data_IF_729765358757
#
_entry.id   IF_729765358757
#
_cell.length_a   1.000
_cell.length_b   1.000
_cell.length_c   1.000
_cell.angle_alpha   90.00
_cell.angle_beta   90.00
_cell.angle_gamma   90.00
#
_symmetry.space_group_name_H-M   'P 1'
#
loop_
_entity.id
_entity.type
_entity.pdbx_description
1 polymer ?
#
# COMPACT_ATOMS: atom_id res chain seq x y z
N UNK A 1 12.82 -14.70 -14.98
CA UNK A 1 13.86 -13.35 -15.70
C UNK A 1 14.57 -13.03 -14.40
N UNK A 2 16.03 -13.02 -14.52
CA UNK A 2 17.03 -12.89 -13.80
C UNK A 2 17.33 -11.81 -12.47
N UNK A 3 17.30 -11.96 -11.31
CA UNK A 3 17.18 -11.08 -10.06
C UNK A 3 18.32 -9.58 -10.27
N UNK A 4 19.33 -9.89 -11.38
CA UNK A 4 20.38 -8.87 -11.28
C UNK A 4 19.91 -7.54 -12.24
N UNK A 5 18.56 -7.82 -12.89
CA UNK A 5 17.69 -6.99 -13.67
C UNK A 5 16.96 -5.87 -13.06
N UNK A 6 16.70 -6.64 -11.58
CA UNK A 6 15.71 -5.36 -10.66
C UNK A 6 16.97 -4.59 -9.65
N UNK A 7 18.04 -4.91 -9.86
CA UNK A 7 19.43 -4.30 -9.19
C UNK A 7 19.76 -3.36 -10.11
N UNK A 8 20.12 -3.65 -11.43
CA UNK A 8 19.88 -2.33 -12.71
C UNK A 8 18.97 -1.68 -12.26
N UNK A 9 17.91 -1.44 -12.33
CA UNK A 9 16.57 -0.32 -11.70
C UNK A 9 16.95 0.28 -10.77
N UNK A 10 17.13 -0.73 -9.72
CA UNK A 10 17.68 0.00 -8.11
C UNK A 10 18.33 1.34 -8.56
N UNK A 11 19.40 1.05 -9.03
CA UNK A 11 20.86 1.51 -9.06
C UNK A 11 20.51 2.74 -9.99
N UNK A 12 19.56 2.47 -10.90
CA UNK A 12 19.41 3.80 -11.97
C UNK A 12 18.94 4.75 -11.25
N UNK A 13 17.91 4.54 -10.20
CA UNK A 13 17.09 5.84 -9.31
C UNK A 13 18.50 5.89 -7.96
N UNK A 14 19.74 5.77 -7.62
CA UNK A 14 20.14 6.11 -6.75
C UNK A 14 20.64 7.19 -6.76
N UNK A 15 21.32 7.76 -7.85
CA UNK A 15 21.51 9.45 -7.63
C UNK A 15 20.23 10.13 -7.32
N UNK A 16 19.13 9.61 -7.62
CA UNK A 16 17.71 10.70 -7.21
C UNK A 16 17.81 10.44 -5.92
N UNK A 17 17.56 9.38 -5.40
CA UNK A 17 17.45 9.06 -3.89
C UNK A 17 18.59 9.58 -2.84
N UNK A 18 19.42 10.28 -3.64
CA UNK A 18 20.57 10.58 -2.70
C UNK A 18 20.55 11.72 -2.64
N UNK A 19 20.67 12.83 -4.07
CA UNK A 19 20.35 14.10 -3.97
C UNK A 19 18.92 15.23 -3.67
N UNK A 20 17.99 14.25 -3.83
CA UNK A 20 16.92 14.81 -3.42
C UNK A 20 16.12 14.85 -2.04
N UNK A 21 16.22 16.37 -1.75
CA UNK A 21 15.59 16.82 -0.47
C UNK A 21 13.86 16.35 -0.14
N UNK A 22 13.85 16.22 1.02
CA UNK A 22 12.33 16.23 1.40
C UNK A 22 11.39 17.11 1.12
N UNK A 23 10.07 16.86 0.52
CA UNK A 23 9.05 17.51 0.18
C UNK A 23 8.23 17.97 1.62
N UNK A 24 7.99 19.18 1.32
CA UNK A 24 7.71 20.08 3.20
C UNK A 24 6.28 19.41 3.28
N UNK A 25 5.19 19.70 2.43
CA UNK A 25 3.95 19.22 2.48
C UNK A 25 3.62 18.13 3.09
N UNK A 26 4.56 16.72 2.59
CA UNK A 26 3.97 15.50 2.67
C UNK A 26 5.04 14.59 3.36
N UNK A 27 6.34 14.75 3.02
CA UNK A 27 7.54 14.13 3.54
C UNK A 27 7.73 14.55 5.10
N UNK A 28 7.98 15.97 5.09
CA UNK A 28 8.22 16.46 6.20
C UNK A 28 7.55 16.60 7.44
N UNK A 29 6.11 16.54 7.19
CA UNK A 29 4.65 16.06 7.86
C UNK A 29 4.90 14.30 8.29
N UNK A 30 4.98 13.97 7.40
CA UNK A 30 5.27 12.33 7.90
C UNK A 30 6.33 12.04 9.28
N UNK A 31 7.44 12.61 9.13
CA UNK A 31 8.71 12.41 9.96
C UNK A 31 8.37 13.54 10.78
N UNK A 32 7.58 14.24 11.19
CA UNK A 32 7.39 14.95 12.31
C UNK A 32 6.36 14.34 13.12
N UNK A 33 5.10 13.91 12.73
CA UNK A 33 4.71 12.64 13.51
C UNK A 33 4.92 11.59 13.55
N UNK A 34 6.56 10.97 12.95
CA UNK A 34 6.78 9.91 13.83
C UNK A 34 7.68 10.51 15.11
N UNK A 35 8.21 11.80 14.70
CA UNK A 35 9.02 12.28 15.66
C UNK A 35 8.41 12.52 17.34
N UNK A 36 7.08 12.74 17.05
CA UNK A 36 6.25 13.06 18.16
C UNK A 36 5.60 11.53 18.95
N UNK A 37 5.41 10.81 17.98
CA UNK A 37 5.03 9.33 18.16
C UNK A 37 6.19 8.23 19.16
N UNK A 38 7.98 8.98 19.08
CA UNK A 38 8.36 7.96 19.53
C UNK A 38 8.97 9.22 20.78
N UNK A 39 8.84 10.06 20.98
CA UNK A 39 9.03 11.15 22.12
C UNK A 39 7.83 10.63 23.17
N UNK A 40 6.33 10.31 22.42
CA UNK A 40 5.38 9.99 23.69
C UNK A 40 5.03 8.93 23.58
N UNK A 41 5.43 8.08 23.19
CA UNK A 41 5.34 6.73 23.07
C UNK A 41 4.56 5.58 22.45
N UNK A 42 3.95 6.45 21.17
CA UNK A 42 2.60 6.11 20.58
C UNK A 42 2.93 5.30 19.31
N UNK A 43 2.50 4.18 19.33
CA UNK A 43 2.71 2.84 17.85
C UNK A 43 1.48 2.93 17.48
N UNK A 44 -0.05 3.02 18.19
CA UNK A 44 -0.91 2.66 16.93
C UNK A 44 -1.79 4.31 16.85
N UNK A 45 -1.38 4.99 17.49
CA UNK A 45 -2.38 6.40 17.21
C UNK A 45 -1.55 7.30 17.30
N UNK A 46 -1.38 8.32 16.44
CA UNK A 46 -0.18 9.59 15.77
C UNK A 46 -1.10 10.79 16.12
N UNK A 47 0.21 11.43 16.13
CA UNK A 47 -0.59 12.61 16.74
C UNK A 47 0.15 13.87 15.39
N UNK A 48 0.18 14.74 15.35
CA UNK A 48 0.34 16.05 14.47
C UNK A 48 0.42 17.38 15.62
N UNK A 49 1.33 17.85 15.93
CA UNK A 49 1.54 19.17 16.63
C UNK A 49 0.49 19.46 17.67
N UNK A 50 -0.02 18.09 18.58
CA UNK A 50 -0.68 17.55 19.57
C UNK A 50 -2.00 17.77 18.98
N UNK A 51 -2.24 17.71 17.63
CA UNK A 51 -3.37 17.27 17.14
C UNK A 51 -3.82 15.42 16.91
N UNK A 52 -4.85 15.39 16.99
CA UNK A 52 -5.21 13.79 16.08
C UNK A 52 -5.20 13.57 15.31
N UNK A 53 -4.21 12.64 14.28
CA UNK A 53 -3.99 12.60 13.12
C UNK A 53 -4.52 11.02 13.16
N UNK A 54 -5.66 10.46 12.41
CA UNK A 54 -6.43 9.61 12.29
C UNK A 54 -6.15 9.23 10.85
N UNK A 55 -5.60 10.05 9.73
CA UNK A 55 -5.59 10.14 8.39
C UNK A 55 -5.11 8.90 8.18
N UNK A 56 -4.36 8.27 8.44
CA UNK A 56 -3.55 7.35 8.41
C UNK A 56 -3.27 6.23 8.85
N UNK A 57 -3.41 5.12 8.30
CA UNK A 57 -3.20 3.77 9.03
C UNK A 57 -1.50 3.41 9.94
N UNK A 58 -1.30 2.72 10.49
CA UNK A 58 0.06 2.63 11.37
C UNK A 58 1.05 2.29 10.56
N UNK A 59 1.09 1.44 9.10
CA UNK A 59 2.20 0.48 9.06
C UNK A 59 3.05 1.24 8.37
N UNK A 60 2.70 2.34 7.27
CA UNK A 60 3.79 3.40 7.06
C UNK A 60 4.48 4.15 7.75
N UNK A 61 4.12 4.35 9.40
CA UNK A 61 4.93 4.95 10.66
C UNK A 61 5.83 4.24 10.70
N UNK A 62 5.30 2.69 10.94
CA UNK A 62 6.09 2.00 12.09
C UNK A 62 7.91 1.90 10.80
N UNK A 63 7.43 1.57 9.55
CA UNK A 63 8.59 1.32 8.47
C UNK A 63 9.18 2.98 8.86
N UNK A 64 8.83 4.11 9.30
CA UNK A 64 9.64 5.17 8.99
C UNK A 64 10.52 5.21 10.13
N UNK A 65 9.53 4.89 11.99
CA UNK A 65 10.45 4.84 13.08
C UNK A 65 11.58 3.44 12.72
N UNK A 66 11.39 2.36 12.27
CA UNK A 66 12.16 1.40 12.00
C UNK A 66 13.48 1.92 11.22
N UNK A 67 13.37 2.83 10.21
CA UNK A 67 14.46 3.46 9.25
C UNK A 67 14.97 4.26 10.47
N UNK A 68 14.64 5.41 11.67
CA UNK A 68 14.89 6.21 12.04
C UNK A 68 15.98 5.01 13.18
N UNK A 69 15.61 4.28 13.76
CA UNK A 69 15.97 3.58 14.67
C UNK A 69 17.29 2.37 13.75
N UNK A 70 17.49 2.41 12.66
CA UNK A 70 17.90 1.42 12.07
C UNK A 70 19.57 2.77 11.53
N UNK A 71 19.63 3.92 11.44
CA UNK A 71 20.22 5.01 11.25
C UNK A 71 20.54 5.79 11.95
N UNK A 72 20.07 6.00 13.22
CA UNK A 72 19.45 7.28 14.07
C UNK A 72 19.02 8.79 13.81
N UNK A 73 19.10 8.13 12.21
CA UNK A 73 18.61 9.91 11.81
C UNK A 73 17.66 9.49 10.47
N UNK A 74 17.07 10.53 10.30
CA UNK A 74 16.68 10.53 8.92
C UNK A 74 17.00 10.94 8.04
N UNK A 75 17.53 9.37 7.10
CA UNK A 75 18.20 9.72 5.89
C UNK A 75 17.31 9.02 4.39
N UNK A 76 17.48 10.04 4.06
CA UNK A 76 16.57 9.97 2.50
C UNK A 76 16.81 8.79 1.61
N UNK A 77 17.80 8.34 1.26
CA UNK A 77 18.31 6.43 0.84
C UNK A 77 17.62 6.31 1.25
N UNK A 78 17.51 5.83 2.79
CA UNK A 78 17.25 4.56 3.87
C UNK A 78 15.63 4.78 3.80
N UNK A 79 14.71 5.73 4.29
CA UNK A 79 13.56 6.23 4.06
C UNK A 79 12.91 5.94 2.16
N UNK A 80 13.58 5.94 1.05
CA UNK A 80 13.23 6.11 0.37
C UNK A 80 12.98 4.43 -0.48
N UNK A 81 13.66 3.63 0.38
CA UNK A 81 13.56 2.22 0.07
C UNK A 81 12.24 1.85 0.53
N UNK A 82 11.29 2.05 1.07
CA UNK A 82 10.32 1.69 1.21
C UNK A 82 8.68 2.19 0.61
N UNK A 83 9.54 2.72 -0.18
CA UNK A 83 8.20 3.24 -2.06
C UNK A 83 8.99 2.17 -3.02
N UNK A 84 10.19 2.45 -3.28
CA UNK A 84 11.06 1.64 -4.12
C UNK A 84 11.40 0.23 -4.13
N UNK A 85 11.24 0.10 -3.06
CA UNK A 85 11.44 -1.87 -3.34
C UNK A 85 10.22 -2.54 -3.63
N UNK A 86 9.16 -1.79 -2.72
CA UNK A 86 7.52 -2.13 -3.17
C UNK A 86 7.25 -2.12 -4.61
N UNK A 87 8.04 -1.20 -5.36
CA UNK A 87 7.60 -0.29 -6.93
C UNK A 87 8.23 -1.79 -7.37
N UNK A 88 9.52 -2.21 -7.01
CA UNK A 88 10.61 -3.09 -7.51
C UNK A 88 9.46 -4.62 -7.50
N UNK A 89 9.38 -4.89 -6.05
CA UNK A 89 8.43 -6.08 -5.99
C UNK A 89 6.98 -6.23 -6.80
N UNK A 90 6.43 -4.75 -6.94
CA UNK A 90 5.50 -4.96 -7.84
C UNK A 90 5.70 -5.55 -9.08
N UNK A 91 6.72 -4.75 -10.01
CA UNK A 91 6.94 -5.37 -11.64
C UNK A 91 8.14 -7.10 -11.34
N UNK A 92 8.21 -6.94 -10.35
CA UNK A 92 8.79 -8.92 -10.07
C UNK A 92 7.26 -9.32 -9.85
N UNK A 93 6.04 -8.91 -9.18
CA UNK A 93 4.79 -9.68 -9.46
C UNK A 93 4.25 -10.07 -10.89
N UNK A 94 3.95 -8.87 -10.79
CA UNK A 94 3.37 -9.02 -12.40
C UNK A 94 4.07 -9.21 -13.56
N UNK A 95 5.27 -9.60 -13.35
CA UNK A 95 6.49 -10.23 -14.81
C UNK A 95 6.42 -12.08 -14.15
N UNK A 96 5.78 -12.51 -12.67
CA UNK A 96 5.61 -13.58 -12.54
C UNK A 96 4.49 -13.99 -13.15
N UNK A 97 3.17 -12.89 -13.01
CA UNK A 97 1.92 -13.65 -13.54
C UNK A 97 2.05 -13.70 -15.00
N UNK A 98 2.50 -13.66 -15.84
CA UNK A 98 2.90 -13.06 -17.11
C UNK A 98 3.63 -13.79 -17.61
N UNK A 99 4.52 -15.02 -16.90
CA UNK A 99 5.66 -15.61 -17.04
C UNK A 99 5.37 -16.92 -17.86
N UNK A 100 4.10 -17.22 -17.83
CA UNK A 100 4.19 -18.56 -19.04
C UNK A 100 3.28 -17.84 -20.24
N UNK A 101 2.48 -16.52 -20.43
CA UNK A 101 2.02 -16.39 -21.88
C UNK A 101 3.07 -14.94 -22.36
N UNK A 102 4.41 -15.05 -21.89
CA UNK A 102 4.73 -13.80 -22.22
C UNK A 102 6.72 -14.62 -22.85
N UNK A 103 7.63 -13.60 -23.47
CA UNK A 103 8.97 -14.53 -23.91
C UNK A 103 9.44 -13.05 -22.70
N UNK A 104 10.83 -13.89 -22.34
CA UNK A 104 11.54 -12.91 -21.53
C UNK A 104 11.96 -11.66 -22.04
N UNK A 105 12.14 -11.34 -23.31
CA UNK A 105 12.84 -9.84 -23.75
C UNK A 105 11.08 -8.93 -23.11
N UNK A 106 9.84 -9.58 -24.19
CA UNK A 106 8.58 -8.95 -23.70
C UNK A 106 8.57 -8.27 -22.35
N UNK A 107 8.57 -9.39 -21.24
CA UNK A 107 8.42 -8.35 -19.68
C UNK A 107 9.48 -8.08 -19.79
N UNK A 108 10.81 -7.76 -20.06
CA UNK A 108 11.88 -7.10 -19.35
C UNK A 108 11.19 -5.19 -20.37
N UNK A 109 10.81 -5.85 -21.83
CA UNK A 109 10.60 -4.30 -22.23
C UNK A 109 9.10 -3.57 -21.52
N UNK A 110 8.19 -4.43 -21.17
CA UNK A 110 7.30 -4.08 -20.36
C UNK A 110 7.55 -3.88 -18.89
N UNK A 111 8.66 -4.26 -18.39
CA UNK A 111 9.34 -3.50 -16.78
C UNK A 111 9.66 -2.68 -16.89
N UNK A 112 10.62 -2.21 -18.27
CA UNK A 112 11.20 -0.44 -18.65
C UNK A 112 10.07 0.51 -18.63
N UNK A 113 8.72 -0.31 -19.88
CA UNK A 113 7.84 0.71 -19.44
C UNK A 113 7.21 1.14 -18.09
N UNK A 114 7.04 0.15 -17.77
CA UNK A 114 6.04 0.68 -16.33
C UNK A 114 6.98 1.19 -15.40
N UNK A 115 8.52 0.86 -15.23
CA UNK A 115 9.26 1.78 -14.25
C UNK A 115 9.48 3.25 -14.90
N UNK A 116 9.79 3.80 -16.24
CA UNK A 116 9.95 4.69 -16.61
C UNK A 116 8.79 5.41 -16.78
N UNK A 117 7.39 4.98 -16.62
CA UNK A 117 6.06 5.98 -16.43
C UNK A 117 6.47 6.92 -15.90
N UNK A 118 5.85 8.26 -15.76
CA UNK A 118 6.11 9.23 -14.76
C UNK A 118 5.21 9.22 -13.53
N UNK A 119 4.17 8.65 -13.82
CA UNK A 119 3.48 8.71 -12.21
C UNK A 119 4.33 7.23 -11.63
N UNK A 120 4.52 6.19 -12.12
CA UNK A 120 4.86 4.78 -11.10
C UNK A 120 6.27 5.47 -10.90
N UNK A 121 7.50 5.94 -11.24
CA UNK A 121 8.50 6.00 -11.21
C UNK A 121 8.48 7.36 -9.66
N UNK A 122 7.83 8.36 -10.18
CA UNK A 122 7.11 9.28 -9.23
C UNK A 122 6.80 8.86 -7.72
N UNK A 123 5.86 7.97 -7.63
CA UNK A 123 5.27 7.46 -6.65
C UNK A 123 6.70 6.41 -5.95
N UNK A 124 7.22 5.78 -6.70
CA UNK A 124 8.54 5.16 -6.28
C UNK A 124 9.24 5.54 -5.40
N UNK A 125 9.80 7.26 -5.78
CA UNK A 125 10.51 7.70 -4.99
C UNK A 125 10.74 8.42 -4.15
N UNK A 126 9.05 9.04 -4.30
CA UNK A 126 8.48 10.07 -2.70
C UNK A 126 8.21 8.99 -1.66
N UNK A 127 8.22 9.62 -0.39
CA UNK A 127 7.92 8.87 0.94
C UNK A 127 6.61 9.10 0.59
N UNK A 128 6.06 7.99 0.20
CA UNK A 128 4.65 7.33 0.27
C UNK A 128 4.30 6.36 0.52
N UNK A 129 3.08 6.05 1.13
CA UNK A 129 2.02 4.85 1.35
C UNK A 129 1.87 3.90 -0.17
N UNK A 130 1.80 4.94 -1.18
CA UNK A 130 1.24 3.97 -2.44
C UNK A 130 1.63 3.21 -3.12
N UNK A 131 2.69 2.71 -3.09
CA UNK A 131 3.64 2.04 -3.26
C UNK A 131 3.35 0.46 -2.84
N UNK A 132 3.52 1.08 -1.52
CA UNK A 132 3.43 -0.38 -0.51
C UNK A 132 2.15 -1.05 -0.69
N UNK A 133 1.18 0.28 -0.76
CA UNK A 133 -0.77 -0.68 -0.75
C UNK A 133 -0.29 -1.28 -2.27
N UNK A 134 0.07 -0.21 -3.00
CA UNK A 134 -0.23 -1.03 -4.65
C UNK A 134 0.10 -2.56 -4.80
N UNK A 135 1.62 -2.73 -3.90
CA UNK A 135 2.62 -4.08 -3.74
C UNK A 135 1.46 -4.97 -3.23
N UNK A 136 0.71 -4.89 -1.91
CA UNK A 136 -0.22 -6.03 -1.03
C UNK A 136 -1.44 -5.92 -2.06
N UNK A 137 -2.17 -5.24 -3.06
CA UNK A 137 -3.22 -5.21 -3.79
C UNK A 137 -2.41 -6.57 -4.84
N UNK A 138 -1.49 -6.09 -5.59
CA UNK A 138 -0.79 -7.12 -6.36
C UNK A 138 -0.61 -8.57 -5.74
N UNK A 139 -0.11 -8.44 -4.85
CA UNK A 139 0.24 -9.93 -3.76
C UNK A 139 -1.63 -10.61 -3.85
N UNK A 140 -2.26 -10.13 -3.50
CA UNK A 140 -3.50 -10.25 -2.91
C UNK A 140 -3.91 -10.82 -4.37
N UNK A 141 -4.28 -10.00 -5.59
CA UNK A 141 -4.76 -10.16 -6.77
C UNK A 141 -3.91 -11.91 -7.30
N UNK A 142 -2.78 -11.71 -7.38
CA UNK A 142 -1.89 -12.52 -7.99
C UNK A 142 -2.08 -13.74 -7.40
N UNK A 143 -2.38 -14.04 -5.62
CA UNK A 143 -2.78 -14.99 -5.31
C UNK A 143 -3.86 -15.65 -5.22
N UNK A 144 -5.01 -14.68 -5.79
CA UNK A 144 -6.30 -15.22 -5.77
C UNK A 144 -6.58 -15.72 -7.35
N UNK A 145 -5.54 -15.01 -8.71
CA UNK A 145 -5.64 -15.85 -9.54
C UNK A 145 -4.99 -17.45 -9.24
N UNK A 146 -3.78 -17.41 -8.60
CA UNK A 146 -3.25 -18.50 -8.24
C UNK A 146 -4.39 -19.56 -8.08
N UNK A 147 -4.97 -19.00 -7.20
CA UNK A 147 -5.92 -20.34 -6.54
C UNK A 147 -7.31 -20.42 -7.81
N UNK A 148 -7.56 -19.43 -8.47
CA UNK A 148 -8.71 -19.63 -9.84
C UNK A 148 -7.84 -20.46 -10.40
N UNK A 149 -6.41 -20.46 -11.11
CA UNK A 149 -6.10 -21.14 -12.13
C UNK A 149 -5.34 -22.51 -11.46
N UNK A 150 -6.47 -23.16 -10.37
CA UNK A 150 -5.60 -24.35 -9.96
C UNK A 150 -4.69 -24.81 -9.64
N UNK A 151 -3.40 -23.51 -9.29
CA UNK A 151 -1.95 -23.55 -9.21
C UNK A 151 -1.73 -22.86 -7.34
N UNK A 152 -2.84 -22.93 -6.89
CA UNK A 152 -3.01 -22.23 -5.50
C UNK A 152 -2.23 -23.39 -4.96
N UNK A 153 -1.63 -22.88 -3.38
CA UNK A 153 -1.29 -23.26 -2.25
C UNK A 153 -1.99 -23.35 -1.22
N UNK A 154 -1.95 -24.13 0.19
CA UNK A 154 -2.87 -24.58 1.13
C UNK A 154 -2.33 -23.13 1.72
N UNK A 155 -1.04 -22.80 1.87
CA UNK A 155 -0.86 -21.15 2.30
C UNK A 155 -1.99 -19.41 2.05
N UNK A 156 -1.99 -20.14 0.77
CA UNK A 156 -2.65 -19.33 -0.24
C UNK A 156 -3.89 -18.57 0.34
N UNK A 157 -4.97 -19.50 0.84
CA UNK A 157 -5.55 -19.41 1.54
C UNK A 157 -5.47 -18.52 3.18
N UNK A 158 -4.37 -18.44 3.76
CA UNK A 158 -3.68 -17.16 4.54
C UNK A 158 -3.46 -16.14 3.46
N UNK A 159 -2.88 -16.06 2.93
CA UNK A 159 -2.26 -14.86 2.00
C UNK A 159 -2.95 -14.26 1.70
N UNK A 160 -4.15 -14.83 0.93
CA UNK A 160 -5.13 -13.71 0.08
C UNK A 160 -5.49 -12.49 1.12
N UNK A 161 -6.05 -13.19 2.77
CA UNK A 161 -6.65 -11.96 3.43
C UNK A 161 -5.85 -11.15 4.24
N UNK A 162 -4.26 -12.17 4.67
CA UNK A 162 -3.36 -11.16 4.63
C UNK A 162 -2.73 -10.55 4.45
N UNK A 163 -2.62 -10.64 2.78
CA UNK A 163 -2.27 -9.36 2.04
C UNK A 163 -3.37 -8.00 2.06
N UNK A 164 -4.47 -8.30 1.52
CA UNK A 164 -5.67 -7.63 1.93
C UNK A 164 -5.44 -6.55 3.38
N UNK A 165 -5.12 -7.41 4.22
CA UNK A 165 -5.07 -6.71 5.58
C UNK A 165 -3.98 -5.93 5.52
N UNK A 166 -2.63 -6.51 4.98
CA UNK A 166 -1.87 -5.53 4.59
C UNK A 166 -1.88 -3.99 3.66
N UNK A 167 -2.84 -3.80 2.83
CA UNK A 167 -3.04 -3.10 1.97
C UNK A 167 -3.77 -2.50 2.73
N UNK A 168 -4.91 -3.14 3.51
CA UNK A 168 -5.70 -1.78 4.34
C UNK A 168 -4.94 -0.53 5.42
N UNK A 169 -4.00 -1.53 5.85
CA UNK A 169 -3.09 -1.27 6.94
C UNK A 169 -1.82 -0.47 6.66
N UNK A 170 -1.96 -0.30 5.09
CA UNK A 170 -0.77 0.41 4.24
C UNK A 170 -1.97 2.02 4.13
N UNK A 171 -2.80 2.20 3.98
CA UNK A 171 -3.50 3.56 3.12
C UNK A 171 -4.86 3.19 3.56
N UNK A 172 -5.29 2.17 3.79
CA UNK A 172 -6.97 2.29 4.45
C UNK A 172 -7.61 1.38 3.44
N UNK A 173 -9.20 1.85 3.51
CA UNK A 173 -10.21 1.22 2.30
C UNK A 173 -9.86 0.83 1.41
N UNK A 174 -9.64 1.90 0.52
CA UNK A 174 -8.36 1.28 -0.97
C UNK A 174 -8.35 -0.16 -1.07
N UNK A 175 -7.41 -0.25 0.07
CA UNK A 175 -6.72 -1.71 -0.01
C UNK A 175 -7.20 -2.73 0.01
N UNK A 176 -8.70 -2.35 0.79
CA UNK A 176 -9.93 -3.42 0.73
C UNK A 176 -10.83 -3.60 -0.36
N UNK A 177 -11.16 -2.08 -0.76
CA UNK A 177 -11.77 -1.57 -2.35
C UNK A 177 -11.56 -2.60 -3.10
N UNK A 178 -10.95 -2.03 -3.78
CA UNK A 178 -10.06 -2.31 -5.12
C UNK A 178 -9.23 -3.70 -5.25
N UNK A 179 -8.99 -5.08 -4.54
CA UNK A 179 -8.81 -6.00 -4.51
C UNK A 179 -10.14 -7.22 -4.60
N UNK A 180 -11.64 -6.66 -3.88
CA UNK A 180 -12.31 -7.10 -3.90
C UNK A 180 -13.28 -7.23 -5.06
N UNK A 181 -13.62 -5.36 -5.49
CA UNK A 181 -13.93 -5.44 -6.68
C UNK A 181 -13.09 -6.04 -7.97
N UNK A 182 -12.11 -6.30 -8.47
CA UNK A 182 -11.64 -6.69 -9.23
C UNK A 182 -11.51 -7.74 -9.16
N UNK A 183 -11.62 -8.99 -8.23
CA UNK A 183 -12.06 -10.27 -7.97
C UNK A 183 -13.32 -10.53 -8.47
N UNK A 184 -14.43 -9.38 -8.27
CA UNK A 184 -16.00 -9.55 -8.37
C UNK A 184 -15.76 -9.86 -9.74
N UNK A 185 -15.27 -8.49 -10.41
CA UNK A 185 -15.09 -8.20 -11.75
C UNK A 185 -14.98 -8.91 -12.77
N UNK A 186 -13.92 -9.70 -12.22
CA UNK A 186 -12.78 -10.92 -12.63
C UNK A 186 -14.07 -12.04 -13.06
N UNK A 187 -14.65 -12.67 -11.91
CA UNK A 187 -15.60 -13.72 -11.64
C UNK A 187 -17.02 -13.53 -12.50
N UNK A 188 -17.35 -12.06 -12.93
CA UNK A 188 -18.26 -11.57 -13.48
C UNK A 188 -17.89 -11.87 -15.17
N UNK A 189 -16.97 -11.55 -15.36
CA UNK A 189 -16.57 -11.55 -17.08
C UNK A 189 -15.84 -13.09 -17.46
N UNK A 190 -15.67 -14.02 -16.25
CA UNK A 190 -15.58 -15.37 -16.23
C UNK A 190 -16.59 -16.39 -16.46
N UNK A 191 -18.37 -15.61 -15.52
CA UNK A 191 -19.40 -16.22 -15.34
C UNK A 191 -19.58 -17.08 -14.26
N UNK A 192 -18.73 -16.91 -13.61
CA UNK A 192 -18.33 -17.55 -12.22
C UNK A 192 -18.18 -17.09 -11.20
N UNK A 193 -19.36 -16.31 -10.76
CA UNK A 193 -19.73 -15.23 -9.50
C UNK A 193 -19.55 -16.55 -8.46
N UNK A 194 -20.45 -17.29 -8.80
CA UNK A 194 -20.52 -18.35 -7.90
C UNK A 194 -19.66 -19.01 -6.92
N UNK A 195 -18.37 -18.90 -7.66
CA UNK A 195 -17.16 -18.97 -7.23
C UNK A 195 -16.70 -18.04 -5.76
N UNK A 196 -17.03 -16.86 -5.88
CA UNK A 196 -16.46 -16.04 -5.03
C UNK A 196 -16.45 -16.42 -3.98
N UNK A 197 -17.56 -16.90 -3.20
CA UNK A 197 -17.61 -17.45 -1.33
C UNK A 197 -16.63 -18.66 -1.79
N UNK A 198 -16.08 -19.27 -2.54
CA UNK A 198 -14.84 -20.57 -2.66
C UNK A 198 -13.41 -20.20 -2.34
N UNK A 199 -13.48 -18.66 -3.08
CA UNK A 199 -12.01 -17.93 -3.23
C UNK A 199 -11.91 -17.01 -1.80
N UNK A 200 -13.27 -16.18 -1.75
CA UNK A 200 -13.00 -15.45 -0.14
C UNK A 200 -14.30 -15.92 0.31
N UNK A 201 -13.97 -16.84 1.06
CA UNK A 201 -15.25 -17.09 2.00
C UNK A 201 -15.42 -17.08 3.37
N UNK A 202 -15.98 -17.53 4.43
CA UNK A 202 -15.95 -17.21 6.09
C UNK A 202 -14.64 -17.29 6.63
N UNK A 203 -13.80 -18.02 5.68
CA UNK A 203 -12.29 -18.56 6.66
C UNK A 203 -11.36 -17.05 6.36
N UNK A 204 -11.45 -16.83 5.20
CA UNK A 204 -10.97 -16.05 4.73
C UNK A 204 -11.34 -14.37 4.86
N UNK A 205 -12.60 -13.86 5.76
CA UNK A 205 -13.10 -13.08 6.25
C UNK A 205 -12.68 -13.31 7.92
N UNK A 206 -12.48 -14.18 8.29
CA UNK A 206 -12.13 -14.34 9.72
C UNK A 206 -10.64 -14.22 10.02
N UNK A 207 -9.91 -14.53 9.08
CA UNK A 207 -8.75 -14.40 9.55
C UNK A 207 -8.40 -12.96 8.91
N UNK A 208 -9.05 -12.35 8.15
CA UNK A 208 -8.99 -10.55 7.85
C UNK A 208 -9.72 -9.79 8.76
N UNK A 209 -11.04 -9.93 9.34
CA UNK A 209 -11.93 -9.53 10.68
C UNK A 209 -10.52 -9.63 11.61
N UNK A 210 -9.99 -10.46 12.26
CA UNK A 210 -9.11 -11.25 13.27
C UNK A 210 -7.88 -9.85 13.26
N UNK A 211 -6.83 -9.60 11.64
CA UNK A 211 -6.20 -9.04 11.70
C UNK A 211 -6.85 -7.49 12.24
N UNK A 212 -7.98 -6.89 11.99
CA UNK A 212 -8.78 -5.73 11.80
C UNK A 212 -8.96 -5.64 13.12
N UNK A 213 -9.31 -6.54 14.12
CA UNK A 213 -9.45 -6.73 15.32
C UNK A 213 -8.52 -6.07 16.16
N UNK A 214 -7.87 -6.53 15.87
CA UNK A 214 -6.09 -6.95 16.91
C UNK A 214 -5.97 -5.59 16.22
N UNK A 215 -5.83 -4.82 15.11
CA UNK A 215 -5.52 -3.48 14.84
C UNK A 215 -6.62 -2.31 15.71
N UNK A 216 -7.83 -2.72 15.62
CA UNK A 216 -8.47 -1.86 16.33
C UNK A 216 -8.34 -1.88 18.12
N UNK A 217 -7.76 -2.75 18.72
CA UNK A 217 -8.00 -2.89 20.10
C UNK A 217 -6.80 -2.43 19.78
N UNK A 218 -5.49 -2.24 19.61
CA UNK A 218 -4.58 -1.71 19.64
C UNK A 218 -4.20 0.09 19.86
N UNK A 219 -5.24 0.34 18.91
CA UNK A 219 -6.04 1.78 18.78
C UNK A 219 -6.53 2.18 19.81
N UNK A 220 -7.84 1.05 20.19
CA UNK A 220 -8.68 1.32 21.54
C UNK A 220 -7.71 1.57 22.39
N UNK A 221 -6.95 0.53 23.04
CA UNK A 221 -6.29 0.61 24.10
C UNK A 221 -5.08 1.78 24.32
N UNK A 222 -4.76 2.67 23.54
CA UNK A 222 -3.45 3.72 23.03
C UNK A 222 -4.29 5.05 23.70
N UNK A 223 -5.17 4.74 22.48
CA UNK A 223 -6.16 5.94 21.78
C UNK A 223 -7.35 6.38 22.40
N UNK A 224 -7.72 4.97 22.74
CA UNK A 224 -9.78 5.12 23.00
C UNK A 224 -10.58 5.53 22.60
N UNK A 225 -11.87 5.73 22.79
CA UNK A 225 -13.60 5.37 21.57
C UNK A 225 -12.54 6.62 20.80
N UNK A 226 -12.36 7.93 21.39
CA UNK A 226 -12.27 8.79 20.96
C UNK A 226 -11.51 8.98 19.39
N UNK A 227 -10.28 8.64 19.63
CA UNK A 227 -9.30 8.01 17.99
C UNK A 227 -9.61 7.11 17.18
N UNK A 228 -10.50 5.86 17.92
CA UNK A 228 -10.73 4.55 16.90
C UNK A 228 -12.27 5.77 16.04
N UNK A 229 -13.44 6.29 16.90
CA UNK A 229 -13.96 7.37 16.36
C UNK A 229 -13.68 7.86 14.78
N UNK A 230 -12.76 8.63 15.39
CA UNK A 230 -12.28 9.74 14.24
C UNK A 230 -11.56 9.06 12.96
N UNK A 231 -11.11 7.77 13.29
CA UNK A 231 -10.72 6.33 12.24
C UNK A 231 -11.58 6.48 11.60
N UNK A 232 -12.68 5.51 11.81
CA UNK A 232 -13.46 5.16 11.55
C UNK A 232 -14.70 5.49 10.77
N UNK A 233 -15.60 6.58 11.23
CA UNK A 233 -16.39 7.65 10.88
C UNK A 233 -15.77 9.01 10.04
N UNK A 234 -14.67 9.58 10.62
CA UNK A 234 -14.42 11.26 10.11
C UNK A 234 -13.56 10.66 8.94
N UNK A 235 -12.49 10.13 9.32
CA UNK A 235 -11.58 9.71 7.96
C UNK A 235 -12.34 8.70 6.98
N UNK A 236 -12.60 8.09 7.41
CA UNK A 236 -13.80 7.03 6.34
C UNK A 236 -14.68 7.33 6.09
N UNK A 237 -15.40 7.26 6.68
CA UNK A 237 -17.07 7.53 6.09
C UNK A 237 -17.37 9.08 5.53
N UNK A 238 -16.92 9.78 6.23
CA UNK A 238 -17.56 11.67 5.94
C UNK A 238 -16.83 11.67 5.19
N UNK A 239 -15.47 11.42 4.88
CA UNK A 239 -14.43 11.56 3.48
C UNK A 239 -14.87 10.94 2.45
N UNK A 240 -15.51 9.92 2.43
CA UNK A 240 -16.43 9.38 1.53
C UNK A 240 -17.79 9.46 0.76
N UNK A 241 -18.39 10.11 1.73
CA UNK A 241 -19.63 11.45 1.25
C UNK A 241 -18.95 12.81 1.21
N UNK A 242 -18.33 13.01 1.54
CA UNK A 242 -17.99 14.52 1.58
C UNK A 242 -16.47 14.79 1.69
N UNK A 243 -16.09 15.43 0.20
CA UNK A 243 -14.67 15.25 -0.24
C UNK A 243 -14.32 16.54 0.62
N UNK A 244 -13.47 16.56 1.75
CA UNK A 244 -13.11 17.61 2.45
C UNK A 244 -12.47 18.78 1.78
N UNK A 245 -11.22 19.18 0.58
CA UNK A 245 -10.27 19.33 0.13
C UNK A 245 -10.70 19.88 -1.84
N UNK A 246 -11.88 18.96 -2.32
CA UNK A 246 -11.78 18.67 -3.82
C UNK A 246 -13.01 19.33 -4.36
N UNK A 247 -13.81 20.22 -4.00
CA UNK A 247 -14.86 20.00 -4.90
C UNK A 247 -14.37 21.20 -6.16
N UNK A 248 -13.56 20.34 -6.59
CA UNK A 248 -13.30 21.41 -8.11
C UNK A 248 -14.57 20.98 -8.99
N UNK A 249 -14.79 22.01 -10.19
CA UNK A 249 -15.52 21.78 -10.96
C UNK A 249 -15.20 20.86 -11.73
N UNK A 250 -16.13 19.80 -12.82
CA UNK A 250 -15.78 18.57 -13.44
C UNK A 250 -14.58 19.11 -14.48
N UNK A 251 -14.61 20.26 -15.02
CA UNK A 251 -13.66 20.52 -16.25
C UNK A 251 -12.64 21.60 -15.55
N UNK A 252 -12.15 21.29 -14.30
CA UNK A 252 -10.84 21.64 -13.58
C UNK A 252 -9.85 21.00 -13.97
N UNK A 253 -9.81 19.88 -14.53
CA UNK A 253 -8.84 19.01 -14.56
C UNK A 253 -8.35 19.33 -16.39
N UNK A 254 -9.27 19.95 -17.32
CA UNK A 254 -9.31 20.34 -18.75
C UNK A 254 -8.66 21.52 -18.79
N UNK A 255 -8.71 22.65 -17.36
CA UNK A 255 -7.94 23.95 -17.64
C UNK A 255 -6.61 23.88 -16.88
N UNK A 256 -6.08 22.98 -16.21
CA UNK A 256 -5.08 22.83 -15.46
C UNK A 256 -3.89 22.14 -16.17
N UNK A 257 -3.96 21.63 -16.89
CA UNK A 257 -3.54 20.43 -17.69
C UNK A 257 -2.73 20.91 -19.36
#
# INVERSE_FOLDING_TARGET
MKIGRYFILLILVIPVLILRDFTPNNELKYLSIVDEALRDGHFFTFYHQGELYADKPPLYFWLLMLSKWIWGEYNMFGLSLFSIIPALISIYIMNKWVEEDTTASLRWSGSLMLFTSAFFIGSGLVLRMDMLMCMFILLALYTFYKRYSGKGQPRDRFLLPFYIFMAIFSKGPVGFIVPLITMLVFLLVKRDVRSFCRYFGWREWGILSGFCAIWFLGIYLEGGSTYLNNLLFHQTINRAIDSFDHKKAFWYYGVTF
#
